data_IF_273349037002
#
_entry.id   IF_273349037002
#
_cell.length_a   1.000
_cell.length_b   1.000
_cell.length_c   1.000
_cell.angle_alpha   90.00
_cell.angle_beta   90.00
_cell.angle_gamma   90.00
#
_symmetry.space_group_name_H-M   'P 1'
#
loop_
_entity.id
_entity.type
_entity.pdbx_description
1 polymer ?
#
# COMPACT_ATOMS: atom_id res chain seq x y z
N UNK A 1 -14.18 -5.61 -0.92
CA UNK A 1 -15.54 -5.31 -0.87
C UNK A 1 -16.34 -4.31 -0.38
N UNK A 2 -17.05 -3.36 -0.33
CA UNK A 2 -17.70 -2.37 0.38
C UNK A 2 -18.61 -2.57 1.64
N UNK A 3 -18.51 -1.89 3.01
CA UNK A 3 -19.31 -2.24 3.96
C UNK A 3 -20.55 -2.28 3.84
N UNK A 4 -21.14 -2.94 4.24
CA UNK A 4 -22.74 -3.16 3.58
C UNK A 4 -24.08 -2.02 4.57
N UNK A 5 -23.18 -2.14 5.87
CA UNK A 5 -24.47 -1.02 6.66
C UNK A 5 -23.19 -0.70 7.74
N UNK A 6 -23.84 0.17 8.37
CA UNK A 6 -23.26 0.94 9.45
C UNK A 6 -22.99 2.54 9.70
N UNK A 7 -21.72 3.07 10.49
CA UNK A 7 -21.32 4.15 10.48
C UNK A 7 -20.48 4.59 9.14
N UNK A 8 -19.73 3.18 8.56
CA UNK A 8 -18.77 3.40 7.37
C UNK A 8 -19.33 2.61 6.00
N UNK A 9 -20.55 2.86 5.86
CA UNK A 9 -21.68 2.14 4.78
C UNK A 9 -20.80 2.54 3.53
N UNK A 10 -20.61 1.92 2.28
CA UNK A 10 -20.32 1.83 1.10
C UNK A 10 -18.43 2.14 1.41
N UNK A 11 -18.31 1.86 2.09
CA UNK A 11 -16.71 2.45 2.61
C UNK A 11 -15.75 0.49 2.20
N UNK A 12 -15.13 0.94 1.30
CA UNK A 12 -13.63 -0.38 1.14
C UNK A 12 -13.22 -1.08 2.34
N UNK A 13 -13.29 -2.28 2.78
CA UNK A 13 -12.91 -2.70 4.07
C UNK A 13 -11.50 -2.18 4.00
N UNK A 14 -10.77 -1.76 3.25
CA UNK A 14 -9.10 -1.47 3.52
C UNK A 14 -9.15 -0.27 3.86
N UNK A 15 -9.88 0.51 3.68
CA UNK A 15 -9.97 1.95 4.40
C UNK A 15 -10.43 1.81 5.41
N UNK A 16 -11.00 0.86 6.21
CA UNK A 16 -11.99 0.88 7.64
C UNK A 16 -10.45 1.22 8.74
N UNK A 17 -10.84 2.01 9.74
CA UNK A 17 -9.94 2.47 10.41
C UNK A 17 -9.54 0.69 11.09
N UNK A 18 -8.94 0.55 12.07
CA UNK A 18 -8.59 -0.54 12.78
C UNK A 18 -9.21 -1.03 13.66
N UNK A 19 -9.61 -0.05 14.58
CA UNK A 19 -10.23 0.01 16.10
C UNK A 19 -11.86 -0.53 15.12
N UNK A 20 -12.60 0.10 14.42
CA UNK A 20 -14.35 -0.04 14.06
C UNK A 20 -13.90 -1.43 12.84
N UNK A 21 -13.00 -1.49 12.51
CA UNK A 21 -12.79 -2.91 11.57
C UNK A 21 -12.49 -4.18 13.26
N UNK A 22 -11.62 -4.19 13.88
CA UNK A 22 -11.36 -5.02 15.42
C UNK A 22 -12.97 -5.19 15.79
N UNK A 23 -13.58 -4.00 15.62
CA UNK A 23 -15.01 -4.00 16.91
C UNK A 23 -15.99 -5.22 15.16
N UNK A 24 -16.24 -4.83 14.29
CA UNK A 24 -16.69 -5.61 13.17
C UNK A 24 -16.63 -6.87 13.38
N UNK A 25 -15.22 -7.46 13.53
CA UNK A 25 -14.84 -8.60 13.74
C UNK A 25 -15.36 -9.50 14.81
N UNK A 26 -15.20 -9.01 16.10
CA UNK A 26 -15.44 -9.26 16.92
C UNK A 26 -17.35 -9.82 17.15
N UNK A 27 -18.35 -9.13 16.18
CA UNK A 27 -19.73 -9.61 15.84
C UNK A 27 -20.05 -10.85 15.41
N UNK A 28 -20.96 -11.28 16.12
CA UNK A 28 -21.01 -13.18 16.05
C UNK A 28 -22.28 -13.10 14.82
N UNK A 29 -22.59 -11.98 14.28
CA UNK A 29 -24.01 -11.70 13.26
C UNK A 29 -24.01 -11.80 12.14
N UNK A 30 -23.05 -11.59 11.85
CA UNK A 30 -22.36 -11.28 10.73
C UNK A 30 -22.55 -12.25 9.42
N UNK A 31 -23.06 -11.50 8.19
CA UNK A 31 -23.29 -12.56 7.26
C UNK A 31 -22.02 -13.22 6.86
N UNK A 32 -22.55 -14.39 6.62
CA UNK A 32 -21.33 -15.35 5.97
C UNK A 32 -20.25 -14.92 4.85
N UNK A 33 -20.70 -13.89 4.14
CA UNK A 33 -19.82 -13.22 2.74
C UNK A 33 -18.84 -12.06 3.62
N UNK A 34 -19.98 -11.10 4.02
CA UNK A 34 -19.41 -10.24 5.22
C UNK A 34 -18.18 -10.79 5.97
N UNK A 35 -18.14 -11.95 6.98
CA UNK A 35 -17.16 -12.05 7.75
C UNK A 35 -16.20 -13.10 6.88
N UNK A 36 -16.68 -13.76 6.03
CA UNK A 36 -14.85 -14.25 4.76
C UNK A 36 -14.37 -13.22 4.67
N UNK A 37 -15.19 -12.17 4.23
CA UNK A 37 -14.29 -10.78 3.52
C UNK A 37 -13.49 -9.90 4.56
N UNK A 38 -13.52 -9.94 5.80
CA UNK A 38 -13.61 -9.36 6.65
C UNK A 38 -11.95 -10.57 7.41
N UNK A 39 -12.04 -11.54 7.40
CA UNK A 39 -11.31 -12.50 7.99
C UNK A 39 -9.88 -12.34 6.66
N UNK A 40 -10.63 -12.55 5.51
CA UNK A 40 -9.39 -12.02 3.97
C UNK A 40 -8.50 -11.12 4.73
N UNK A 41 -9.25 -9.73 4.63
CA UNK A 41 -8.86 -8.52 4.93
C UNK A 41 -7.78 -8.61 5.93
N UNK A 42 -7.94 -9.42 7.16
CA UNK A 42 -7.78 -9.24 8.33
C UNK A 42 -5.94 -10.05 8.22
N UNK A 43 -6.58 -11.24 7.02
CA UNK A 43 -4.87 -11.61 7.07
C UNK A 43 -4.00 -11.14 6.20
N UNK A 44 -4.88 -10.33 5.14
CA UNK A 44 -4.14 -9.05 4.73
C UNK A 44 -3.25 -8.10 5.21
N UNK A 45 -3.98 -8.33 6.42
CA UNK A 45 -3.49 -6.80 7.30
C UNK A 45 -2.07 -7.81 8.06
N UNK A 46 -2.13 -8.24 8.71
CA UNK A 46 -1.41 -9.62 9.43
C UNK A 46 0.18 -9.29 8.66
N UNK A 47 -0.31 -10.02 7.20
CA UNK A 47 0.96 -10.42 6.38
C UNK A 47 1.49 -9.42 6.18
N UNK A 48 1.18 -7.94 5.54
CA UNK A 48 1.96 -6.76 5.58
C UNK A 48 2.32 -6.22 7.16
N UNK A 49 1.70 -6.72 8.25
CA UNK A 49 2.62 -6.13 9.50
C UNK A 49 3.81 -7.26 9.27
N UNK A 50 3.57 -8.26 9.40
CA UNK A 50 4.96 -9.41 9.62
C UNK A 50 5.78 -9.36 8.52
N UNK A 51 5.36 -8.77 7.34
CA UNK A 51 6.43 -8.67 6.28
C UNK A 51 6.71 -7.28 6.31
N UNK A 52 6.73 -6.10 6.92
CA UNK A 52 7.13 -4.48 7.28
C UNK A 52 8.49 -5.06 7.38
N UNK A 53 8.75 -5.51 8.46
CA UNK A 53 10.47 -6.43 8.96
C UNK A 53 11.38 -7.14 7.72
N UNK A 54 10.61 -7.21 6.81
CA UNK A 54 11.78 -8.40 6.14
C UNK A 54 11.69 -7.28 4.30
N UNK A 55 11.30 -5.35 4.52
CA UNK A 55 11.84 -4.91 3.48
C UNK A 55 13.07 -4.49 3.67
N UNK A 56 13.36 -4.88 2.59
CA UNK A 56 15.39 -4.83 2.26
C UNK A 56 15.36 -3.76 1.53
N UNK A 57 16.29 -2.80 1.73
CA UNK A 57 16.72 -1.33 1.61
C UNK A 57 17.16 -1.44 0.10
N UNK A 58 18.02 -2.90 -0.32
CA UNK A 58 18.83 -2.49 -1.68
C UNK A 58 17.60 -3.15 -2.65
N UNK A 59 16.67 -3.90 -2.17
CA UNK A 59 15.61 -4.14 -3.34
C UNK A 59 14.30 -3.90 -3.95
N UNK A 60 14.45 -2.23 -2.60
CA UNK A 60 13.62 -1.58 -2.87
C UNK A 60 14.31 -0.38 -4.11
N UNK A 61 15.12 0.05 -3.81
CA UNK A 61 16.08 0.68 -4.54
C UNK A 61 16.40 0.17 -5.75
N UNK A 62 16.45 -1.08 -6.09
CA UNK A 62 16.53 -1.75 -7.23
C UNK A 62 15.03 -1.95 -7.94
N UNK A 63 14.04 -2.26 -6.99
CA UNK A 63 12.95 -2.16 -7.56
C UNK A 63 12.25 -0.72 -8.03
N UNK A 64 12.91 0.67 -7.78
CA UNK A 64 12.84 2.25 -7.81
C UNK A 64 13.15 2.12 -9.28
N UNK A 65 14.54 1.84 -9.19
CA UNK A 65 15.15 2.22 -10.13
C UNK A 65 14.96 1.32 -11.38
N UNK A 66 14.48 0.37 -12.04
CA UNK A 66 14.43 -0.70 -12.55
C UNK A 66 12.87 0.44 -12.88
N UNK A 67 11.70 0.47 -12.30
CA UNK A 67 10.33 1.35 -12.14
C UNK A 67 10.69 2.77 -13.00
N UNK A 68 11.50 3.19 -12.97
CA UNK A 68 12.21 4.97 -12.94
C UNK A 68 12.87 4.29 -14.61
N UNK A 69 13.37 3.49 -15.45
CA UNK A 69 14.42 3.28 -15.68
C UNK A 69 13.39 2.87 -17.00
N UNK A 70 12.38 2.54 -16.87
CA UNK A 70 11.20 1.93 -17.85
C UNK A 70 10.14 3.08 -18.01
N UNK A 71 10.29 3.93 -17.16
CA UNK A 71 9.11 4.58 -17.41
C UNK A 71 9.55 5.73 -18.05
N UNK A 72 11.03 6.18 -17.34
CA UNK A 72 11.96 7.11 -18.53
C UNK A 72 12.16 7.13 -19.87
N UNK A 73 12.47 6.24 -20.42
CA UNK A 73 12.20 5.01 -21.52
C UNK A 73 11.17 5.62 -22.33
N UNK A 74 9.38 5.14 -21.98
CA UNK A 74 8.48 5.76 -22.14
C UNK A 74 7.98 6.99 -22.46
N UNK A 75 8.47 8.00 -21.28
CA UNK A 75 8.00 9.03 -21.19
C UNK A 75 8.74 10.28 -21.62
N UNK A 76 10.32 9.83 -21.83
CA UNK A 76 11.19 10.74 -21.86
C UNK A 76 10.74 11.88 -23.22
N UNK A 77 11.06 12.60 -23.09
CA UNK A 77 10.88 14.01 -24.11
C UNK A 77 11.42 13.73 -25.38
N UNK A 78 12.90 13.47 -25.60
CA UNK A 78 13.69 13.37 -26.41
C UNK A 78 13.08 11.46 -27.84
N UNK A 79 11.69 11.14 -26.95
CA UNK A 79 11.32 9.72 -27.63
C UNK A 79 9.84 9.90 -27.64
N UNK A 80 9.59 11.79 -27.85
CA UNK A 80 8.13 12.00 -28.14
C UNK A 80 7.44 12.01 -26.78
N UNK A 81 7.80 11.61 -25.58
CA UNK A 81 7.48 11.98 -24.17
C UNK A 81 6.96 12.95 -23.49
N UNK A 82 6.58 13.39 -22.34
CA UNK A 82 6.04 14.17 -21.96
C UNK A 82 6.88 14.94 -21.06
N UNK A 83 7.51 16.01 -20.77
CA UNK A 83 8.74 16.57 -19.70
C UNK A 83 7.51 16.86 -18.52
N UNK A 84 6.60 17.23 -18.21
CA UNK A 84 5.23 17.29 -17.32
C UNK A 84 5.18 15.72 -16.75
N UNK A 85 5.10 14.50 -17.38
CA UNK A 85 5.18 13.10 -17.10
C UNK A 85 6.65 12.37 -16.58
N UNK A 86 7.34 12.83 -17.07
CA UNK A 86 8.93 12.68 -16.53
C UNK A 86 9.16 13.34 -15.34
N UNK A 87 8.99 14.50 -15.15
CA UNK A 87 9.05 15.03 -13.45
C UNK A 87 7.96 14.76 -12.62
N UNK A 88 7.01 13.97 -12.97
CA UNK A 88 6.12 13.26 -12.39
C UNK A 88 6.14 12.01 -11.90
N UNK A 89 6.69 11.53 -13.15
CA UNK A 89 7.60 10.02 -12.44
C UNK A 89 9.35 10.27 -11.59
N UNK A 90 9.69 11.15 -12.04
CA UNK A 90 11.10 11.74 -10.72
C UNK A 90 10.54 11.87 -9.50
N UNK A 91 9.33 12.81 -9.07
CA UNK A 91 8.73 12.93 -7.94
C UNK A 91 8.28 11.97 -7.26
N UNK A 92 7.60 10.82 -8.02
CA UNK A 92 6.69 9.48 -7.13
C UNK A 92 8.47 8.74 -6.68
N UNK A 93 9.38 8.85 -7.47
CA UNK A 93 10.23 8.03 -7.19
C UNK A 93 11.28 8.15 -6.08
N UNK A 94 11.10 9.15 -5.92
CA UNK A 94 11.65 10.35 -5.00
C UNK A 94 11.06 9.80 -3.53
N UNK A 95 9.55 10.09 -3.73
CA UNK A 95 8.48 10.27 -2.32
C UNK A 95 8.55 8.44 -2.31
N UNK A 96 8.93 7.51 -2.81
CA UNK A 96 9.08 5.97 -2.57
C UNK A 96 10.29 5.34 -1.81
N UNK A 97 11.47 6.35 -2.36
CA UNK A 97 12.57 5.91 -1.43
C UNK A 97 12.55 6.55 -0.21
N UNK A 98 12.75 7.84 -0.43
CA UNK A 98 12.16 8.47 1.35
C UNK A 98 11.26 7.75 2.18
N UNK A 99 10.27 6.85 1.49
CA UNK A 99 9.14 6.28 2.23
C UNK A 99 9.67 5.03 2.99
N UNK A 100 10.65 4.57 2.41
CA UNK A 100 11.35 2.96 2.49
C UNK A 100 12.54 3.41 3.27
N UNK A 101 13.29 4.36 3.16
CA UNK A 101 14.67 5.33 4.53
C UNK A 101 13.92 5.25 5.71
N UNK A 102 12.65 5.80 5.82
CA UNK A 102 11.64 5.94 6.87
C UNK A 102 11.49 4.45 7.53
N UNK A 103 10.86 3.89 6.92
CA UNK A 103 10.37 2.84 7.02
C UNK A 103 11.64 1.99 8.28
N UNK A 104 12.86 1.87 7.43
CA UNK A 104 13.75 1.00 7.95
C UNK A 104 14.63 1.67 8.93
N UNK A 105 14.84 3.29 9.15
CA UNK A 105 15.35 3.44 10.50
C UNK A 105 14.18 3.57 11.59
N UNK A 106 13.25 3.40 11.61
CA UNK A 106 12.09 2.89 12.44
C UNK A 106 12.41 1.26 13.26
N UNK A 107 12.77 0.57 12.26
CA UNK A 107 13.02 -0.40 12.79
C UNK A 107 14.58 -0.73 13.06
N UNK A 108 15.04 0.08 13.06
CA UNK A 108 16.88 0.21 13.89
C UNK A 108 16.90 0.76 15.14
N UNK A 109 15.78 1.64 15.54
CA UNK A 109 15.13 2.28 17.13
C UNK A 109 14.30 1.60 18.29
N UNK A 110 13.85 0.33 17.81
CA UNK A 110 13.17 -0.48 18.71
C UNK A 110 13.46 -2.28 19.30
#
# INVERSE_FOLDING_TARGET
MKLPFGRYKGVPLEDLPSDYFNWLLSLDNLRDKLRLALEEEQQRRLFFQENRGCVNAKLVDELVSAGLRSLARKYHPDHGGSNERMQLVNICAAWIKAQARELLAIEHQA
#
